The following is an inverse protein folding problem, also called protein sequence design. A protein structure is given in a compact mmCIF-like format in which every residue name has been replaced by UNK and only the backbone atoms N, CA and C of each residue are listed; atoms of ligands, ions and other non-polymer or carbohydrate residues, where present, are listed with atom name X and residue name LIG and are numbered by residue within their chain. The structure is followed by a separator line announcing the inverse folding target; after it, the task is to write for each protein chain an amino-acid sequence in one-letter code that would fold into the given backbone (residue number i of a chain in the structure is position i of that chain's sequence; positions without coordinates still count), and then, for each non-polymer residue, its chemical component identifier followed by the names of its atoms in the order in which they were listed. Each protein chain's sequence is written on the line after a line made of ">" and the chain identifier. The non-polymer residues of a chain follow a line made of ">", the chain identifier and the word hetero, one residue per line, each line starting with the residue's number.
data_IF_420142523855
#
_entry.id   IF_420142523855
#
_cell.length_a   1.000
_cell.length_b   1.000
_cell.length_c   1.000
_cell.angle_alpha   90.00
_cell.angle_beta   90.00
_cell.angle_gamma   90.00
#
_symmetry.space_group_name_H-M   'P 1'
#
loop_
_entity.id
_entity.type
_entity.pdbx_description
1 polymer ?
#
# COMPACT_ATOMS: atom_id res chain seq x y z
N UNK A 1 -31.39 -53.95 47.75
CA UNK A 1 -30.84 -52.95 48.74
C UNK A 1 -29.95 -52.19 47.69
N UNK A 2 -30.19 -51.22 47.13
CA UNK A 2 -30.50 -49.65 47.29
C UNK A 2 -31.70 -49.19 46.66
N UNK A 3 -31.94 -47.83 46.63
CA UNK A 3 -32.43 -46.67 47.01
C UNK A 3 -32.51 -45.94 45.34
N UNK A 4 -33.46 -45.89 45.22
CA UNK A 4 -33.85 -44.72 44.45
C UNK A 4 -35.09 -43.71 45.49
N UNK A 5 -35.19 -42.23 44.75
CA UNK A 5 -35.09 -41.46 45.45
C UNK A 5 -36.14 -40.57 44.36
N UNK A 6 -37.27 -40.59 44.83
CA UNK A 6 -38.60 -39.54 43.66
C UNK A 6 -38.30 -38.18 43.94
N UNK A 7 -38.65 -37.49 42.91
CA UNK A 7 -39.03 -36.07 42.83
C UNK A 7 -40.64 -36.47 42.38
N UNK A 8 -41.79 -35.52 42.99
CA UNK A 8 -42.73 -34.83 43.05
C UNK A 8 -42.93 -33.51 42.08
N UNK A 9 -44.02 -33.68 40.97
CA UNK A 9 -44.84 -32.78 40.74
C UNK A 9 -45.23 -31.22 41.08
N UNK A 10 -45.50 -30.31 39.77
CA UNK A 10 -46.74 -29.24 40.49
C UNK A 10 -45.87 -27.96 39.37
N UNK A 11 -46.57 -27.92 38.03
CA UNK A 11 -48.01 -27.34 38.29
C UNK A 11 -48.18 -25.78 37.64
N UNK A 12 -48.22 -25.52 36.24
CA UNK A 12 -48.66 -23.79 36.30
C UNK A 12 -49.92 -23.19 36.67
N UNK A 13 -49.92 -21.59 36.46
CA UNK A 13 -51.01 -21.17 35.91
C UNK A 13 -50.59 -19.82 35.28
N UNK A 14 -51.51 -19.56 34.34
CA UNK A 14 -51.48 -18.31 33.83
C UNK A 14 -51.44 -16.72 33.97
N UNK A 15 -51.20 -15.71 32.88
CA UNK A 15 -51.62 -14.82 33.07
C UNK A 15 -50.74 -13.57 34.09
N UNK A 16 -50.31 -12.34 33.88
CA UNK A 16 -51.08 -11.44 33.68
C UNK A 16 -50.11 -10.03 32.68
N UNK A 17 -50.43 -9.07 31.74
CA UNK A 17 -50.15 -8.35 31.01
C UNK A 17 -50.47 -6.86 31.35
N UNK A 18 -49.02 -6.33 31.93
CA UNK A 18 -49.39 -4.62 32.03
C UNK A 18 -48.28 -4.12 31.24
N UNK A 19 -48.28 -3.32 30.16
CA UNK A 19 -48.05 -2.18 29.33
C UNK A 19 -46.84 -1.56 30.20
N UNK A 20 -45.72 -1.42 29.48
CA UNK A 20 -44.73 -0.51 28.97
C UNK A 20 -44.97 0.54 27.55
N UNK A 21 -45.11 1.53 27.38
CA UNK A 21 -45.10 2.45 26.47
C UNK A 21 -43.66 2.71 26.30
N UNK A 22 -43.80 2.43 24.45
CA UNK A 22 -42.37 3.10 24.21
C UNK A 22 -42.67 4.48 23.80
N UNK A 23 -41.77 5.50 23.48
CA UNK A 23 -41.95 6.35 22.92
C UNK A 23 -41.86 6.28 20.97
N UNK A 24 -42.71 6.98 20.17
CA UNK A 24 -42.96 6.75 18.92
C UNK A 24 -41.96 8.27 19.02
N UNK A 25 -40.63 7.60 18.03
CA UNK A 25 -39.60 9.13 17.70
C UNK A 25 -40.00 8.80 15.91
N UNK A 26 -40.02 10.14 15.83
CA UNK A 26 -41.18 10.64 14.43
C UNK A 26 -39.53 10.66 13.22
N UNK A 27 -40.15 10.34 12.06
CA UNK A 27 -39.69 10.51 10.88
C UNK A 27 -38.08 11.28 10.97
N UNK A 28 -37.37 10.88 11.10
CA UNK A 28 -35.82 11.70 10.18
C UNK A 28 -36.02 11.42 8.89
N UNK A 29 -35.92 12.61 8.29
CA UNK A 29 -36.14 12.75 6.78
C UNK A 29 -34.67 12.35 6.24
N UNK A 30 -34.76 11.26 5.73
CA UNK A 30 -33.59 10.79 4.33
C UNK A 30 -33.16 11.75 3.38
N UNK A 31 -33.25 12.69 3.43
CA UNK A 31 -32.47 13.92 2.45
C UNK A 31 -31.83 14.65 2.81
N UNK A 32 -30.35 14.22 2.79
CA UNK A 32 -29.14 14.65 2.48
C UNK A 32 -27.97 13.53 2.85
N UNK A 33 -28.00 12.51 1.87
CA UNK A 33 -26.63 11.73 1.29
C UNK A 33 -26.07 12.33 0.15
N UNK A 34 -25.12 13.15 0.69
CA UNK A 34 -24.25 13.90 -0.43
C UNK A 34 -23.63 12.82 -1.45
N UNK A 35 -23.90 12.05 -1.95
CA UNK A 35 -23.47 11.10 -3.32
C UNK A 35 -21.49 11.47 -3.08
N UNK A 36 -21.28 10.43 -3.23
CA UNK A 36 -19.17 10.08 -3.21
C UNK A 36 -19.10 10.82 -5.00
N UNK A 37 -18.16 11.59 -5.15
CA UNK A 37 -18.10 12.05 -6.01
C UNK A 37 -17.64 10.82 -6.91
N UNK A 38 -18.84 10.72 -8.14
CA UNK A 38 -18.47 10.38 -10.15
C UNK A 38 -17.07 10.58 -10.12
N UNK A 39 -16.10 9.41 -10.09
CA UNK A 39 -14.77 9.31 -10.86
C UNK A 39 -14.87 9.47 -12.40
N UNK A 40 -15.05 10.37 -13.10
CA UNK A 40 -14.86 10.32 -14.47
C UNK A 40 -14.02 9.93 -15.42
N UNK A 41 -13.42 8.69 -15.64
CA UNK A 41 -12.45 8.81 -16.39
C UNK A 41 -12.44 9.38 -17.83
N UNK A 42 -12.38 10.13 -18.16
CA UNK A 42 -12.18 11.38 -19.34
C UNK A 42 -11.22 12.94 -19.58
N UNK A 43 -10.25 12.86 -18.50
CA UNK A 43 -9.69 13.94 -18.14
C UNK A 43 -8.37 13.30 -17.90
N UNK A 44 -7.15 12.47 -18.92
CA UNK A 44 -6.06 12.87 -19.17
C UNK A 44 -5.42 13.92 -19.95
N UNK A 45 -4.65 14.98 -19.91
CA UNK A 45 -3.96 15.49 -20.67
C UNK A 45 -2.88 14.95 -21.78
N UNK A 46 -2.96 14.84 -22.61
CA UNK A 46 -1.85 14.41 -23.86
C UNK A 46 -0.57 14.76 -23.04
N UNK A 47 0.30 13.77 -23.08
CA UNK A 47 1.85 13.83 -23.22
C UNK A 47 2.50 14.45 -24.17
N UNK A 48 3.19 15.71 -23.85
CA UNK A 48 3.62 16.17 -24.82
C UNK A 48 4.60 15.36 -26.11
N UNK A 49 5.06 15.71 -27.21
CA UNK A 49 5.37 14.89 -28.46
C UNK A 49 6.94 15.02 -28.12
N UNK A 50 7.94 14.45 -28.03
CA UNK A 50 9.08 14.70 -28.21
C UNK A 50 9.72 14.77 -29.17
N UNK A 51 10.20 15.93 -29.31
CA UNK A 51 10.77 15.92 -30.98
C UNK A 51 12.05 15.26 -31.39
N UNK A 52 11.96 14.41 -32.20
CA UNK A 52 13.48 14.12 -32.09
C UNK A 52 14.79 15.35 -33.22
N UNK A 53 15.66 15.20 -32.39
CA UNK A 53 16.76 16.18 -33.04
C UNK A 53 17.29 15.59 -34.01
N UNK A 54 17.35 16.35 -34.93
CA UNK A 54 18.06 16.11 -36.89
C UNK A 54 19.59 15.55 -36.65
N UNK A 55 20.18 15.08 -37.09
CA UNK A 55 21.44 14.30 -36.99
C UNK A 55 22.37 15.82 -38.56
N UNK A 56 23.72 16.05 -38.21
CA UNK A 56 24.60 16.64 -38.40
C UNK A 56 26.01 15.84 -38.26
N UNK A 57 26.95 15.94 -39.46
CA UNK A 57 27.59 14.90 -39.64
C UNK A 57 29.01 15.48 -39.10
N UNK A 58 30.19 14.91 -38.90
CA UNK A 58 31.78 14.44 -39.28
C UNK A 58 32.66 15.54 -38.01
N UNK A 59 34.15 15.41 -38.25
CA UNK A 59 34.73 14.27 -38.18
C UNK A 59 35.69 13.19 -37.04
N UNK A 60 36.17 12.40 -36.81
CA UNK A 60 37.08 12.67 -35.94
C UNK A 60 38.89 12.01 -36.90
N UNK A 61 39.80 11.81 -36.84
CA UNK A 61 40.31 11.22 -35.15
C UNK A 61 41.69 12.07 -35.11
N UNK A 62 42.29 11.28 -33.81
CA UNK A 62 44.04 11.81 -33.66
C UNK A 62 43.93 11.18 -32.98
N UNK A 63 45.03 10.33 -32.48
CA UNK A 63 45.20 9.50 -31.55
C UNK A 63 46.25 9.76 -30.45
N UNK A 64 46.64 9.11 -29.61
CA UNK A 64 47.52 8.76 -28.44
C UNK A 64 47.14 7.52 -27.35
N UNK A 65 48.15 6.36 -27.29
CA UNK A 65 47.95 5.43 -26.57
C UNK A 65 48.95 5.99 -25.03
N UNK A 66 49.61 5.48 -24.22
CA UNK A 66 49.87 4.12 -23.71
C UNK A 66 49.68 3.82 -21.97
N UNK A 67 50.02 2.92 -21.42
CA UNK A 67 49.63 1.41 -21.18
C UNK A 67 49.40 0.79 -20.36
N UNK A 68 49.77 -0.36 -20.56
CA UNK A 68 49.06 -1.53 -19.30
C UNK A 68 49.96 -1.85 -18.13
N UNK A 69 49.71 -2.47 -17.19
CA UNK A 69 50.38 -3.15 -16.21
C UNK A 69 49.47 -4.05 -15.16
N UNK A 70 49.78 -5.18 -15.11
CA UNK A 70 49.17 -6.60 -14.92
C UNK A 70 49.30 -6.59 -13.06
N UNK A 71 48.58 -7.44 -12.32
CA UNK A 71 48.63 -7.87 -11.20
C UNK A 71 47.50 -7.58 -10.14
N UNK A 72 46.91 -9.24 -9.59
CA UNK A 72 46.27 -9.19 -8.72
C UNK A 72 47.38 -10.02 -7.61
N UNK A 73 47.45 -10.33 -6.53
CA UNK A 73 46.59 -10.54 -5.72
C UNK A 73 46.25 -10.20 -3.95
N UNK A 74 44.89 -10.75 -3.51
CA UNK A 74 44.37 -10.61 -1.77
C UNK A 74 45.23 -10.72 -0.63
N UNK A 75 44.40 -10.09 0.20
CA UNK A 75 44.94 -10.21 1.57
C UNK A 75 43.91 -9.99 2.28
N UNK A 76 42.97 -11.18 3.56
CA UNK A 76 41.98 -10.99 4.58
C UNK A 76 42.53 -10.04 5.22
N UNK A 77 41.24 -9.39 5.97
CA UNK A 77 40.35 -9.98 6.49
C UNK A 77 40.14 -9.30 7.66
N UNK A 78 39.14 -8.20 8.36
CA UNK A 78 38.78 -8.14 9.64
C UNK A 78 37.02 -7.98 9.39
N UNK A 79 36.58 -8.60 10.02
CA UNK A 79 34.83 -9.04 10.20
C UNK A 79 34.45 -7.66 11.14
N UNK A 80 33.36 -7.36 10.40
CA UNK A 80 32.63 -6.69 11.65
C UNK A 80 30.91 -6.44 11.15
N UNK A 81 30.37 -7.48 11.99
CA UNK A 81 29.18 -7.73 12.08
C UNK A 81 27.85 -7.15 10.87
N UNK A 82 28.02 -7.58 10.19
CA UNK A 82 26.13 -8.12 9.52
C UNK A 82 25.15 -7.99 10.42
N UNK A 83 24.96 -7.59 11.82
CA UNK A 83 23.30 -8.07 12.01
C UNK A 83 22.64 -8.03 11.40
N UNK A 84 22.34 -8.97 10.60
CA UNK A 84 20.77 -9.07 9.78
C UNK A 84 19.80 -8.43 10.33
N UNK A 85 19.41 -7.44 9.07
CA UNK A 85 18.03 -6.67 9.65
C UNK A 85 17.29 -6.68 8.25
N UNK A 86 17.27 -7.59 7.62
CA UNK A 86 16.76 -7.94 6.26
C UNK A 86 14.98 -8.06 6.27
N UNK A 87 14.81 -7.68 7.46
CA UNK A 87 12.54 -7.22 7.95
C UNK A 87 12.74 -5.95 7.85
N UNK A 88 13.36 -4.90 7.81
CA UNK A 88 12.62 -3.56 8.28
C UNK A 88 13.10 -2.63 7.01
N UNK A 89 13.37 -3.50 5.75
CA UNK A 89 13.78 -1.99 4.83
C UNK A 89 12.50 -1.85 4.39
N UNK A 90 11.65 -2.96 3.79
CA UNK A 90 10.19 -2.92 3.34
C UNK A 90 9.05 -2.49 4.48
N UNK A 91 9.30 -1.50 5.50
CA UNK A 91 8.41 -1.04 6.47
C UNK A 91 7.81 0.43 6.16
N UNK A 92 6.51 1.02 6.05
CA UNK A 92 5.55 1.78 6.17
C UNK A 92 5.65 2.38 7.59
N UNK A 93 6.28 3.69 7.88
CA UNK A 93 5.11 4.13 9.32
C UNK A 93 4.55 5.40 9.14
N UNK A 94 3.22 4.65 9.63
CA UNK A 94 1.79 5.74 9.96
C UNK A 94 2.48 6.90 11.25
N UNK A 95 2.98 8.47 10.41
CA UNK A 95 3.85 9.58 11.66
C UNK A 95 3.29 10.63 11.43
N UNK A 96 2.51 11.34 12.84
CA UNK A 96 2.63 12.31 13.25
C UNK A 96 3.41 13.32 13.97
N UNK A 97 3.80 14.20 13.95
CA UNK A 97 4.72 15.05 14.44
C UNK A 97 4.30 16.76 14.91
N UNK A 98 5.36 17.08 15.73
CA UNK A 98 4.73 18.75 15.87
C UNK A 98 6.38 19.03 15.87
N UNK A 99 6.53 20.45 15.25
CA UNK A 99 7.78 21.17 15.05
C UNK A 99 7.73 22.04 15.77
N UNK A 100 9.01 22.10 16.98
CA UNK A 100 9.24 23.29 17.38
C UNK A 100 10.63 24.04 17.02
N UNK A 101 10.70 25.57 16.96
CA UNK A 101 11.91 25.93 16.94
C UNK A 101 13.23 25.85 17.48
N UNK A 102 14.59 25.58 17.03
CA UNK A 102 15.44 25.28 18.21
C UNK A 102 15.77 26.16 19.20
N UNK A 103 15.48 27.25 19.31
CA UNK A 103 15.55 28.57 20.08
C UNK A 103 13.99 28.70 21.50
N UNK A 104 13.43 27.63 21.25
CA UNK A 104 12.19 27.32 21.95
C UNK A 104 12.22 26.27 22.87
N UNK A 105 13.37 26.07 23.64
CA UNK A 105 13.60 24.71 24.61
C UNK A 105 12.06 24.86 25.73
N UNK A 106 12.40 26.23 26.37
CA UNK A 106 11.18 26.63 27.40
C UNK A 106 9.48 25.86 27.18
N UNK A 107 9.67 25.70 25.50
CA UNK A 107 7.90 25.32 25.00
C UNK A 107 8.09 23.78 24.43
N UNK A 108 9.02 23.32 24.30
CA UNK A 108 9.43 21.97 24.42
C UNK A 108 9.10 21.05 25.49
N UNK A 109 9.69 21.45 26.19
CA UNK A 109 9.32 21.35 27.45
C UNK A 109 8.07 21.10 28.53
N UNK A 110 7.21 22.07 28.24
CA UNK A 110 5.91 22.03 28.48
C UNK A 110 4.81 21.46 27.56
N UNK A 111 5.19 21.04 26.07
CA UNK A 111 4.29 20.11 25.37
C UNK A 111 4.64 18.90 25.71
N UNK A 112 6.16 18.42 25.84
CA UNK A 112 6.80 17.53 26.77
C UNK A 112 5.80 17.03 28.29
N UNK A 113 5.60 18.12 28.93
CA UNK A 113 4.56 17.67 30.28
C UNK A 113 3.22 17.18 29.77
N UNK A 114 2.38 18.30 28.85
CA UNK A 114 0.97 18.15 28.55
C UNK A 114 0.83 16.96 27.97
N UNK A 115 1.94 16.88 26.95
CA UNK A 115 1.71 15.14 26.31
C UNK A 115 1.89 13.93 27.09
N UNK A 116 2.71 14.05 28.44
CA UNK A 116 2.85 13.24 29.34
C UNK A 116 1.25 13.38 30.81
N UNK A 117 0.54 14.05 30.22
CA UNK A 117 -0.84 14.80 31.35
C UNK A 117 -1.84 14.18 30.32
N UNK A 118 -1.94 13.74 29.11
CA UNK A 118 -2.86 13.26 28.22
C UNK A 118 -3.12 13.89 27.49
N UNK A 119 -2.81 15.22 26.71
CA UNK A 119 -2.70 15.81 25.71
C UNK A 119 -2.61 15.17 24.65
N UNK A 120 -3.25 15.56 23.50
CA UNK A 120 -3.25 14.80 22.05
C UNK A 120 -2.20 15.91 21.30
N UNK A 121 -1.33 15.06 20.34
CA UNK A 121 -0.37 15.31 19.60
C UNK A 121 -0.68 16.38 19.01
N UNK A 122 -1.89 16.17 18.28
CA UNK A 122 -2.54 16.47 17.09
C UNK A 122 -3.00 18.12 17.27
N UNK A 123 -3.58 18.50 18.59
CA UNK A 123 -4.18 19.55 18.92
C UNK A 123 -2.90 20.25 19.26
N UNK A 124 -1.89 19.81 19.85
CA UNK A 124 -0.78 20.77 19.97
C UNK A 124 -0.27 20.90 18.98
N UNK A 125 0.23 20.30 17.72
CA UNK A 125 0.40 20.45 16.65
C UNK A 125 -0.42 21.22 16.08
N UNK A 126 -1.35 21.53 15.60
CA UNK A 126 -2.48 22.47 15.22
C UNK A 126 -2.05 24.11 15.93
N UNK A 127 -1.53 24.06 16.79
CA UNK A 127 -1.46 25.10 17.93
C UNK A 127 0.43 25.68 17.64
N UNK A 128 1.03 24.95 17.46
CA UNK A 128 2.21 25.40 18.55
C UNK A 128 3.38 25.01 16.90
N UNK A 129 3.34 24.17 16.41
CA UNK A 129 3.63 23.69 15.14
C UNK A 129 4.18 24.05 14.17
N UNK A 130 5.37 24.42 13.77
CA UNK A 130 5.70 25.39 12.66
C UNK A 130 5.85 24.64 11.42
N UNK A 131 5.58 23.16 11.58
CA UNK A 131 5.30 22.59 10.13
C UNK A 131 4.21 22.56 9.38
N UNK A 132 4.33 22.98 7.96
CA UNK A 132 2.99 22.94 7.08
C UNK A 132 1.96 21.83 7.34
N UNK A 133 2.38 20.31 7.92
CA UNK A 133 1.30 19.35 8.66
C UNK A 133 0.16 19.90 9.34
N UNK A 134 0.88 20.84 10.23
CA UNK A 134 -0.17 21.45 11.45
C UNK A 134 -1.47 21.58 10.85
N UNK A 135 -1.66 21.83 9.40
CA UNK A 135 -3.24 21.99 9.11
C UNK A 135 -3.89 20.67 9.79
N UNK A 136 -3.06 19.57 9.19
CA UNK A 136 -3.95 18.47 9.41
C UNK A 136 -3.60 17.61 10.62
N UNK A 137 -2.99 18.68 11.95
CA UNK A 137 -2.42 17.98 13.49
C UNK A 137 -0.87 17.37 13.22
N UNK A 138 -0.15 17.94 12.27
CA UNK A 138 1.27 17.39 12.62
C UNK A 138 1.18 15.99 11.40
N UNK A 139 0.30 15.43 11.28
CA UNK A 139 0.27 13.94 10.48
C UNK A 139 1.17 14.20 9.26
N UNK A 140 2.03 13.05 8.69
CA UNK A 140 2.98 13.20 8.05
C UNK A 140 2.19 12.38 6.94
N UNK A 141 1.78 11.26 7.24
CA UNK A 141 1.24 10.26 6.79
C UNK A 141 2.11 8.96 6.47
N UNK A 142 2.03 8.42 5.67
CA UNK A 142 2.70 6.64 5.75
C UNK A 142 4.50 7.12 5.11
N UNK A 143 5.46 7.06 5.97
CA UNK A 143 6.72 7.24 6.01
C UNK A 143 7.54 6.16 5.37
N UNK A 144 8.61 6.23 4.44
CA UNK A 144 9.49 5.18 3.97
C UNK A 144 10.73 5.39 4.49
N UNK A 145 11.78 4.53 4.38
CA UNK A 145 13.12 4.94 4.21
C UNK A 145 13.59 5.91 3.39
N UNK A 146 14.21 6.82 3.53
CA UNK A 146 14.81 7.75 2.56
C UNK A 146 14.00 9.05 2.37
N UNK A 147 12.66 9.32 2.64
CA UNK A 147 11.67 10.49 2.45
C UNK A 147 12.09 11.20 3.21
N UNK A 148 12.77 11.43 4.74
CA UNK A 148 13.17 12.28 5.74
C UNK A 148 14.56 12.21 5.74
N UNK A 149 14.49 13.28 6.59
CA UNK A 149 16.08 13.48 7.33
C UNK A 149 16.76 12.36 8.17
N UNK A 150 17.93 12.08 7.88
CA UNK A 150 18.52 10.90 8.74
C UNK A 150 17.92 11.08 10.45
N UNK A 151 17.87 11.93 10.89
CA UNK A 151 18.15 11.85 12.44
C UNK A 151 16.48 11.91 12.22
N UNK A 152 15.62 12.47 11.88
CA UNK A 152 13.85 12.25 11.91
C UNK A 152 14.10 11.03 11.79
N UNK A 153 14.78 9.99 10.75
CA UNK A 153 14.37 8.79 10.36
C UNK A 153 14.67 7.57 11.63
N UNK A 154 15.99 7.97 11.98
CA UNK A 154 16.02 7.30 12.83
C UNK A 154 15.53 7.45 14.28
N UNK A 155 14.99 8.22 14.46
CA UNK A 155 13.92 8.52 15.74
C UNK A 155 12.52 8.15 15.38
N UNK A 156 12.29 8.00 14.36
CA UNK A 156 10.54 7.40 13.46
C UNK A 156 10.48 5.80 13.88
N UNK A 157 11.48 4.98 13.24
CA UNK A 157 11.97 3.89 13.04
C UNK A 157 12.07 3.12 13.97
N UNK A 158 12.81 3.96 15.52
CA UNK A 158 13.23 3.47 16.82
C UNK A 158 11.96 3.72 17.86
N UNK A 159 11.36 4.45 17.45
CA UNK A 159 10.21 4.97 18.51
C UNK A 159 9.12 3.53 18.42
N UNK A 160 8.67 3.29 19.44
CA UNK A 160 7.43 2.36 20.10
C UNK A 160 6.17 2.90 19.53
N UNK A 161 5.26 1.92 19.10
CA UNK A 161 3.77 2.23 18.85
C UNK A 161 3.63 2.87 19.48
N UNK A 162 2.65 4.31 19.70
CA UNK A 162 2.03 5.12 20.37
C UNK A 162 2.74 5.98 21.08
N UNK A 163 4.24 6.14 21.19
CA UNK A 163 4.91 6.76 22.56
C UNK A 163 5.27 8.23 21.61
N UNK A 164 5.20 8.79 21.92
CA UNK A 164 5.59 10.25 21.52
C UNK A 164 7.47 10.07 22.29
N UNK A 165 8.24 10.15 21.22
CA UNK A 165 9.87 10.57 21.43
C UNK A 165 10.01 11.89 20.39
N UNK A 166 11.48 12.25 21.29
CA UNK A 166 11.76 13.35 20.82
C UNK A 166 13.13 13.61 19.89
N UNK A 167 13.59 14.18 18.92
CA UNK A 167 14.54 14.26 18.15
C UNK A 167 15.11 15.68 17.64
N UNK A 168 16.10 15.35 17.49
CA UNK A 168 16.67 17.44 16.59
C UNK A 168 17.19 17.35 15.02
N UNK A 169 16.63 17.57 14.84
CA UNK A 169 17.16 17.90 13.19
C UNK A 169 17.82 19.28 13.29
N UNK A 170 18.16 19.68 11.45
CA UNK A 170 18.52 20.94 11.28
C UNK A 170 17.36 21.95 11.29
N UNK A 171 16.30 21.55 11.47
CA UNK A 171 14.95 21.98 11.43
C UNK A 171 14.56 22.81 12.45
N UNK A 172 14.75 22.07 13.74
CA UNK A 172 13.97 22.44 15.42
C UNK A 172 14.44 21.23 16.17
N UNK A 173 13.34 21.21 17.08
CA UNK A 173 13.00 20.17 17.88
C UNK A 173 11.65 19.83 17.53
N UNK A 174 11.44 18.21 17.47
CA UNK A 174 10.10 17.05 16.63
C UNK A 174 10.18 16.45 17.60
N UNK A 175 8.93 16.15 18.06
CA UNK A 175 8.06 15.41 19.17
C UNK A 175 7.10 14.83 17.50
N UNK A 176 7.58 13.76 17.56
CA UNK A 176 6.67 12.12 17.08
C UNK A 176 6.21 11.38 17.56
N UNK A 177 5.14 11.06 17.12
CA UNK A 177 4.53 9.47 17.39
C UNK A 177 4.04 8.68 16.21
N UNK A 178 4.37 7.29 16.13
CA UNK A 178 4.28 6.62 15.36
C UNK A 178 3.36 5.75 15.72
N UNK A 179 1.95 5.95 14.73
CA UNK A 179 0.54 5.60 15.25
C UNK A 179 0.33 4.10 14.81
N UNK A 180 1.05 3.48 13.28
CA UNK A 180 0.53 2.74 12.98
C UNK A 180 2.27 1.83 11.96
N UNK A 181 2.34 0.77 12.21
CA UNK A 181 3.25 -0.20 10.68
C UNK A 181 2.82 -0.84 10.19
N UNK A 182 2.89 -0.77 8.85
CA UNK A 182 2.62 -1.86 8.02
C UNK A 182 3.78 -2.23 7.07
N UNK A 183 3.84 -3.35 6.20
CA UNK A 183 4.80 -3.54 5.37
C UNK A 183 4.01 -2.99 3.87
N UNK A 184 5.41 -2.59 3.18
CA UNK A 184 5.50 -1.73 2.32
C UNK A 184 4.54 -2.73 0.75
N UNK A 185 3.59 -1.96 0.18
CA UNK A 185 2.80 -2.61 -0.90
C UNK A 185 3.89 -2.33 -2.19
N UNK A 186 4.00 -3.79 -2.89
CA UNK A 186 4.89 -3.78 -3.45
C UNK A 186 4.34 -3.73 -5.17
N UNK A 187 4.61 -2.71 -6.24
CA UNK A 187 4.29 -3.17 -7.79
C UNK A 187 5.20 -3.26 -8.16
N UNK A 188 5.47 -4.60 -8.83
CA UNK A 188 6.32 -4.87 -9.71
C UNK A 188 5.60 -4.99 -11.55
N UNK A 189 6.45 -4.97 -12.25
CA UNK A 189 6.20 -6.09 -13.53
C UNK A 189 6.67 -7.52 -13.41
N UNK A 190 5.90 -8.36 -14.02
CA UNK A 190 6.23 -9.78 -14.57
C UNK A 190 6.59 -9.75 -15.92
N UNK A 191 7.48 -10.40 -16.40
CA UNK A 191 7.64 -10.45 -17.86
C UNK A 191 7.09 -11.40 -17.97
N UNK A 192 6.47 -11.90 -19.30
CA UNK A 192 5.33 -12.85 -19.64
C UNK A 192 6.38 -14.33 -19.70
N UNK A 193 7.38 -14.47 -20.04
CA UNK A 193 8.13 -15.73 -19.78
C UNK A 193 8.29 -16.35 -18.29
N UNK A 194 9.07 -15.29 -16.90
CA UNK A 194 8.53 -15.93 -15.84
C UNK A 194 7.46 -15.87 -15.25
N UNK A 195 7.05 -15.46 -15.89
CA UNK A 195 4.91 -15.57 -15.32
C UNK A 195 4.78 -17.06 -15.92
N UNK A 196 5.07 -17.51 -17.01
CA UNK A 196 4.27 -18.81 -17.97
C UNK A 196 5.50 -19.59 -16.89
N UNK A 197 6.71 -19.69 -16.87
CA UNK A 197 7.24 -20.63 -15.94
C UNK A 197 6.45 -20.62 -14.29
N UNK A 198 6.25 -19.66 -13.60
CA UNK A 198 5.32 -19.70 -12.41
C UNK A 198 4.17 -20.42 -13.21
N UNK A 199 3.65 -20.39 -14.38
CA UNK A 199 2.14 -20.93 -14.09
C UNK A 199 2.00 -22.08 -14.09
N UNK A 200 3.55 -23.06 -14.60
CA UNK A 200 3.81 -24.38 -15.09
C UNK A 200 3.43 -24.99 -13.06
N UNK A 201 3.84 -24.46 -12.39
CA UNK A 201 3.56 -24.95 -10.81
C UNK A 201 2.32 -24.68 -10.27
N UNK A 202 1.71 -26.21 -10.00
CA UNK A 202 0.68 -26.39 -9.42
C UNK A 202 0.43 -25.37 -8.36
N UNK A 203 1.26 -25.11 -7.41
CA UNK A 203 1.52 -24.55 -6.50
C UNK A 203 1.07 -22.79 -6.00
N UNK A 204 1.79 -22.31 -7.42
CA UNK A 204 1.41 -21.02 -7.67
C UNK A 204 0.06 -20.80 -8.08
N UNK A 205 -0.14 -21.85 -8.98
CA UNK A 205 -1.59 -21.70 -9.48
C UNK A 205 -3.08 -21.71 -8.31
N UNK A 206 -2.62 -22.14 -7.14
CA UNK A 206 -3.36 -22.30 -6.05
C UNK A 206 -2.93 -21.00 -5.09
N UNK A 207 -2.13 -20.80 -4.67
CA UNK A 207 -1.19 -19.59 -3.88
C UNK A 207 -1.63 -17.87 -4.84
N UNK A 208 -1.95 -18.04 -6.11
CA UNK A 208 -1.85 -16.70 -6.48
C UNK A 208 -2.99 -16.41 -6.59
N UNK A 209 -3.19 -14.78 -6.69
CA UNK A 209 -4.65 -14.34 -7.77
C UNK A 209 -4.10 -14.01 -8.79
N UNK A 210 -5.00 -14.59 -9.88
CA UNK A 210 -4.90 -14.01 -11.22
C UNK A 210 -6.03 -13.45 -11.58
N UNK A 211 -5.47 -11.79 -12.02
CA UNK A 211 -6.82 -11.06 -12.34
C UNK A 211 -7.08 -11.02 -13.73
N UNK A 212 -7.74 -10.84 -14.70
CA UNK A 212 -7.68 -10.74 -16.06
C UNK A 212 -9.04 -9.56 -16.27
N UNK A 213 -8.37 -7.85 -16.51
CA UNK A 213 -9.46 -7.04 -16.76
C UNK A 213 -10.08 -6.32 -18.23
N UNK A 214 -9.86 -7.34 -18.82
CA UNK A 214 -9.94 -7.29 -20.29
C UNK A 214 -11.60 -7.46 -20.38
N UNK A 215 -12.33 -6.98 -21.45
CA UNK A 215 -13.99 -7.26 -21.41
C UNK A 215 -14.18 -8.74 -22.03
N UNK A 216 -14.79 -9.23 -21.62
CA UNK A 216 -15.06 -10.79 -22.44
C UNK A 216 -14.87 -11.19 -23.80
N UNK A 217 -15.50 -10.25 -24.99
CA UNK A 217 -14.82 -10.57 -26.04
C UNK A 217 -13.41 -10.49 -26.53
N UNK A 218 -12.69 -9.90 -25.30
CA UNK A 218 -11.41 -9.87 -25.59
C UNK A 218 -10.60 -11.28 -25.31
N UNK A 219 -11.60 -11.77 -23.82
CA UNK A 219 -10.98 -13.06 -23.31
C UNK A 219 -11.42 -14.38 -24.33
N UNK A 220 -12.39 -13.89 -24.90
CA UNK A 220 -13.06 -15.12 -25.52
C UNK A 220 -12.10 -15.70 -26.90
N UNK A 221 -11.34 -14.59 -27.45
CA UNK A 221 -9.97 -14.46 -28.22
C UNK A 221 -8.83 -15.18 -28.18
N UNK A 222 -8.22 -14.71 -26.73
CA UNK A 222 -7.20 -15.29 -25.89
C UNK A 222 -7.75 -15.08 -24.95
N UNK A 223 -7.07 -16.45 -24.25
CA UNK A 223 -7.62 -16.05 -22.33
C UNK A 223 -6.06 -17.50 -21.77
N UNK A 224 -5.89 -17.26 -20.88
CA UNK A 224 -4.65 -17.64 -20.08
C UNK A 224 -6.04 -18.20 -18.83
N UNK A 225 -5.43 -19.83 -18.47
CA UNK A 225 -5.87 -20.76 -17.45
C UNK A 225 -5.83 -19.90 -16.12
N UNK A 226 -6.92 -19.80 -15.34
CA UNK A 226 -6.79 -19.25 -14.19
C UNK A 226 -7.32 -18.26 -13.80
N UNK A 227 -7.02 -17.26 -14.33
CA UNK A 227 -7.42 -15.70 -14.73
C UNK A 227 -8.89 -15.87 -14.38
N UNK A 228 -9.16 -15.40 -13.32
CA UNK A 228 -10.29 -14.59 -12.81
C UNK A 228 -10.55 -13.18 -13.77
N UNK A 229 -11.39 -13.47 -14.66
CA UNK A 229 -12.08 -12.35 -15.61
C UNK A 229 -12.93 -11.39 -14.64
N UNK A 230 -12.41 -9.54 -14.60
CA UNK A 230 -12.57 -8.08 -13.96
C UNK A 230 -12.91 -7.00 -15.10
N UNK A 231 -13.84 -7.27 -15.82
CA UNK A 231 -13.79 -6.43 -16.78
C UNK A 231 -14.03 -5.08 -16.79
N UNK A 232 -13.42 -4.45 -16.94
CA UNK A 232 -13.27 -2.57 -16.93
C UNK A 232 -14.22 -1.79 -17.22
N UNK A 233 -15.14 -2.30 -17.59
CA UNK A 233 -16.52 -1.22 -17.63
C UNK A 233 -17.33 -1.48 -16.30
N UNK A 234 -17.35 -2.95 -16.03
CA UNK A 234 -17.95 -3.42 -14.88
C UNK A 234 -17.20 -2.79 -13.68
N UNK A 235 -16.10 -2.17 -13.72
CA UNK A 235 -14.95 -1.37 -12.42
C UNK A 235 -16.24 -1.00 -11.36
N UNK A 236 -17.20 0.05 -11.71
CA UNK A 236 -17.85 0.40 -10.70
C UNK A 236 -18.85 -0.69 -9.99
N UNK A 237 -19.13 -1.75 -9.98
CA UNK A 237 -19.48 -2.89 -9.52
C UNK A 237 -18.85 -3.68 -8.66
N UNK A 238 -17.45 -4.51 -9.40
CA UNK A 238 -16.54 -4.97 -8.63
C UNK A 238 -15.17 -4.48 -7.88
N UNK A 239 -15.19 -3.38 -7.95
CA UNK A 239 -14.45 -2.27 -7.74
C UNK A 239 -14.54 -2.12 -6.08
N UNK A 240 -15.75 -2.14 -5.60
CA UNK A 240 -16.39 -1.65 -3.88
C UNK A 240 -16.27 -3.26 -3.22
N UNK A 241 -16.57 -4.17 -3.85
CA UNK A 241 -15.91 -6.03 -3.75
C UNK A 241 -15.06 -6.63 -3.67
N UNK A 242 -14.31 -5.87 -4.18
CA UNK A 242 -12.73 -6.68 -4.51
C UNK A 242 -12.06 -7.19 -3.37
N UNK A 243 -12.21 -6.67 -2.12
CA UNK A 243 -11.58 -6.90 -0.82
C UNK A 243 -12.61 -7.89 0.04
N UNK A 244 -13.46 -8.11 -0.44
CA UNK A 244 -14.21 -9.12 -0.38
C UNK A 244 -14.21 -10.46 -1.09
N UNK A 245 -13.44 -10.49 -2.48
CA UNK A 245 -13.65 -11.42 -3.25
C UNK A 245 -11.94 -11.83 -2.95
N UNK A 246 -11.12 -11.18 -2.86
CA UNK A 246 -9.98 -11.10 -2.95
C UNK A 246 -8.97 -11.32 -1.55
N UNK A 247 -8.09 -11.69 -1.37
CA UNK A 247 -7.42 -11.38 -0.25
C UNK A 247 -6.37 -10.75 -0.67
N UNK A 248 -5.81 -9.65 0.28
CA UNK A 248 -4.88 -8.42 -0.01
C UNK A 248 -3.93 -9.15 0.03
N UNK A 249 -3.23 -10.04 1.39
CA UNK A 249 -1.63 -10.47 1.78
C UNK A 249 -1.20 -11.44 0.26
N UNK A 250 -2.34 -11.84 -0.38
CA UNK A 250 -1.98 -12.60 -1.34
C UNK A 250 -1.18 -11.78 -2.45
N UNK A 251 -0.20 -12.63 -3.49
CA UNK A 251 0.33 -12.51 -4.68
C UNK A 251 -0.85 -12.12 -5.82
N UNK A 252 -0.75 -10.79 -6.04
CA UNK A 252 -1.92 -10.73 -7.39
C UNK A 252 -1.16 -10.57 -8.26
N UNK A 253 -1.62 -10.70 -9.54
CA UNK A 253 -1.15 -10.66 -10.85
C UNK A 253 -2.29 -9.83 -11.61
N UNK A 254 -1.83 -8.93 -12.53
CA UNK A 254 -3.00 -8.33 -13.22
C UNK A 254 -2.89 -8.70 -14.55
N UNK A 255 -3.65 -8.67 -15.36
CA UNK A 255 -3.13 -9.06 -17.20
C UNK A 255 -4.51 -8.12 -17.44
N UNK A 256 -3.99 -7.24 -18.82
CA UNK A 256 -5.07 -7.14 -20.08
C UNK A 256 -4.02 -7.12 -21.44
N UNK A 257 -4.49 -6.11 -22.55
CA UNK A 257 -4.03 -6.80 -23.88
C UNK A 257 -2.70 -6.46 -23.93
N UNK A 258 -2.27 -5.12 -23.64
CA UNK A 258 -0.78 -4.46 -23.58
C UNK A 258 0.23 -3.75 -22.46
N UNK A 259 -0.64 -4.25 -21.06
CA UNK A 259 0.05 -4.13 -19.77
C UNK A 259 -0.03 -2.57 -19.43
N UNK A 260 -0.61 -1.37 -20.23
CA UNK A 260 -1.30 -0.61 -19.64
C UNK A 260 -2.68 -0.28 -18.80
N UNK A 261 -3.81 -0.83 -18.77
CA UNK A 261 -5.36 -0.91 -17.92
C UNK A 261 -4.79 -1.89 -17.04
N UNK A 262 -4.12 -2.94 -16.91
CA UNK A 262 -3.36 -3.69 -15.57
C UNK A 262 -2.68 -2.88 -15.24
N UNK A 263 -1.94 -2.15 -15.36
CA UNK A 263 -0.98 -1.22 -14.34
C UNK A 263 -2.01 -0.40 -13.81
N UNK A 264 -2.92 0.52 -14.28
CA UNK A 264 -3.66 1.29 -13.73
C UNK A 264 -4.13 0.65 -12.47
N UNK A 265 -4.84 -0.65 -12.82
CA UNK A 265 -5.60 -1.83 -11.58
C UNK A 265 -4.74 -2.08 -10.79
N UNK A 266 -3.41 -2.46 -11.06
CA UNK A 266 -2.37 -2.79 -9.93
C UNK A 266 -1.79 -1.57 -9.16
N UNK A 267 -2.01 -0.43 -9.38
CA UNK A 267 -1.98 0.92 -8.85
C UNK A 267 -2.99 1.21 -7.96
N UNK A 268 -4.36 1.34 -8.33
CA UNK A 268 -5.75 0.80 -7.39
C UNK A 268 -5.78 -0.27 -6.41
N UNK A 269 -5.48 -1.11 -6.62
CA UNK A 269 -4.91 -2.29 -5.82
C UNK A 269 -4.49 -2.07 -4.90
N UNK A 270 -3.20 -1.24 -4.46
CA UNK A 270 -2.17 -0.88 -3.54
C UNK A 270 -3.02 -0.20 -3.03
N UNK A 271 -4.02 1.07 -3.65
CA UNK A 271 -5.27 2.02 -2.46
C UNK A 271 -5.55 1.10 -2.23
N UNK A 272 -5.94 0.01 -2.16
CA UNK A 272 -7.10 -0.83 -1.66
C UNK A 272 -6.38 -1.52 -0.41
N UNK A 273 -4.75 -1.40 -0.32
CA UNK A 273 -4.54 -2.49 0.30
C UNK A 273 -3.79 -3.81 0.28
N UNK A 274 -3.76 -4.06 -0.97
CA UNK A 274 -3.01 -5.11 -1.45
C UNK A 274 -1.80 -5.08 -1.95
N UNK A 275 -1.14 -5.70 -0.74
CA UNK A 275 0.76 -6.09 -0.60
C UNK A 275 1.44 -6.56 -1.74
N UNK A 276 1.35 -7.17 -2.72
CA UNK A 276 2.31 -7.56 -3.60
C UNK A 276 1.83 -7.59 -4.90
N UNK A 277 1.37 -6.70 -5.79
CA UNK A 277 0.76 -6.70 -6.88
C UNK A 277 1.87 -6.86 -8.14
N UNK A 278 1.68 -7.55 -9.00
CA UNK A 278 2.46 -7.70 -10.02
C UNK A 278 1.16 -7.21 -11.40
N UNK A 279 2.28 -6.56 -11.96
CA UNK A 279 1.86 -6.03 -13.38
C UNK A 279 2.03 -6.84 -14.73
N UNK A 280 1.47 -7.82 -15.41
CA UNK A 280 1.91 -8.74 -16.35
C UNK A 280 2.60 -7.64 -17.66
N UNK A 281 3.68 -7.37 -17.58
CA UNK A 281 4.37 -6.52 -18.74
C UNK A 281 4.21 -6.67 -20.04
N UNK A 282 3.79 -5.85 -20.89
CA UNK A 282 3.15 -5.82 -22.25
C UNK A 282 2.05 -6.73 -22.39
N UNK A 283 1.07 -7.13 -21.38
CA UNK A 283 -0.32 -7.89 -21.37
C UNK A 283 0.12 -9.33 -22.10
N UNK A 284 -1.18 -9.71 -22.77
CA UNK A 284 -1.11 -10.92 -23.46
C UNK A 284 -0.73 -11.17 -24.62
N UNK A 285 -0.91 -10.07 -25.04
CA UNK A 285 -0.49 -9.76 -26.55
C UNK A 285 1.61 -10.04 -26.73
N UNK A 286 1.98 -9.44 -25.53
CA UNK A 286 3.31 -9.95 -25.45
C UNK A 286 3.81 -11.68 -24.82
N UNK A 287 2.54 -12.20 -23.75
CA UNK A 287 2.76 -13.22 -23.26
C UNK A 287 2.72 -14.10 -24.52
N UNK A 288 1.87 -13.73 -25.39
CA UNK A 288 1.36 -15.04 -26.92
C UNK A 288 2.98 -14.80 -27.67
N UNK A 289 3.46 -13.52 -27.79
CA UNK A 289 4.94 -13.60 -29.06
C UNK A 289 5.90 -14.21 -28.00
N UNK A 290 6.14 -13.97 -26.65
CA UNK A 290 6.93 -14.13 -26.22
C UNK A 290 7.54 -15.47 -25.19
N UNK A 291 6.09 -15.85 -24.21
CA UNK A 291 6.41 -17.20 -23.34
C UNK A 291 5.02 -18.29 -24.04
N UNK A 292 4.26 -17.63 -24.88
CA UNK A 292 3.55 -19.31 -25.54
C UNK A 292 2.62 -18.63 -26.86
N UNK A 293 3.13 -19.25 -28.22
CA UNK A 293 2.91 -18.63 -29.77
C UNK A 293 1.94 -19.68 -29.80
N UNK A 294 1.03 -20.41 -29.43
CA UNK A 294 0.09 -21.16 -29.09
C UNK A 294 -1.46 -20.05 -28.93
N UNK A 295 -1.11 -19.26 -28.24
CA UNK A 295 -2.33 -18.14 -27.54
C UNK A 295 -2.79 -17.25 -29.37
N UNK A 296 -3.59 -17.16 -29.43
CA UNK A 296 -3.91 -15.94 -30.92
C UNK A 296 -3.47 -14.67 -30.11
N UNK A 297 -2.68 -13.97 -31.14
CA UNK A 297 -3.27 -12.47 -31.08
C UNK A 297 -3.91 -11.63 -31.42
N UNK A 298 -4.47 -10.58 -31.12
CA UNK A 298 -5.43 -9.36 -32.03
C UNK A 298 -4.81 -8.10 -31.80
#
# INVERSE_FOLDING_TARGET
>A
MFRASQLPSLSCPAAFLSNLRLPILSSLDFSSFKSPPSFSFSKFPPLPRLRAPVASPFPSPFSRRPPSMVGNPRLRGKASFSAGSTGRENKELLVQHLLVGEDNLKLLLDLQQRLSGGDDLSDLAVEYSICPSKEIGGMLGWVRRGQTVPEFEEAVFNAPLNKVVRCKTKFGWHLLQVLSEREESILQDIEPEELHSKMQDPSFIEGAQLIDVREPEEVAQASLPGFKILPLQQFGTWGSVITDEFDPQKDTYVLCHHGVRSLQVAKWLQTQGFKRVFNVSGGIHAYALKADPSIPTY
#
